data_IF_985951029198
#
_entry.id   IF_985951029198
#
_cell.length_a   1.000
_cell.length_b   1.000
_cell.length_c   1.000
_cell.angle_alpha   90.00
_cell.angle_beta   90.00
_cell.angle_gamma   90.00
#
_symmetry.space_group_name_H-M   'P 1'
#
loop_
_entity.id
_entity.type
_entity.pdbx_description
1 polymer ?
#
# COMPACT_ATOMS: atom_id res chain seq x y z
N UNK A 1 38.28 -8.88 -12.18
CA UNK A 1 38.22 -8.44 -10.82
C UNK A 1 36.67 -7.94 -10.33
N UNK A 2 35.83 -8.35 -9.27
CA UNK A 2 34.72 -8.08 -9.16
C UNK A 2 34.41 -6.46 -8.80
N UNK A 3 34.08 -5.77 -9.25
CA UNK A 3 33.40 -4.21 -8.85
C UNK A 3 32.80 -4.29 -7.70
N UNK A 4 33.70 -3.00 -7.01
CA UNK A 4 33.30 -2.89 -5.44
C UNK A 4 31.78 -2.98 -5.75
N UNK A 5 30.86 -3.53 -5.07
CA UNK A 5 29.36 -3.30 -4.53
C UNK A 5 29.55 -2.28 -3.68
N UNK A 6 28.37 -0.98 -4.82
CA UNK A 6 28.27 0.17 -3.89
C UNK A 6 27.54 -0.31 -2.38
N UNK A 7 27.53 0.62 -1.17
CA UNK A 7 26.79 0.55 -0.22
C UNK A 7 25.62 0.48 -0.37
N UNK A 8 24.75 0.81 -1.00
CA UNK A 8 23.35 0.62 -1.66
C UNK A 8 23.06 -1.03 -2.00
N UNK A 9 24.09 -1.97 -2.68
CA UNK A 9 23.70 -3.05 -2.86
C UNK A 9 23.78 -3.77 -1.20
N UNK A 10 24.47 -3.73 -0.51
CA UNK A 10 24.45 -4.17 0.72
C UNK A 10 23.34 -4.48 1.49
N UNK A 11 22.39 -3.87 0.93
CA UNK A 11 20.79 -3.92 1.52
C UNK A 11 20.62 -5.40 1.78
N UNK A 12 20.97 -6.05 2.82
CA UNK A 12 20.30 -7.23 3.46
C UNK A 12 18.97 -7.78 3.26
N UNK A 13 18.04 -5.73 3.16
CA UNK A 13 16.44 -6.39 3.24
C UNK A 13 16.02 -7.91 2.52
N UNK A 14 15.28 -8.09 2.74
CA UNK A 14 14.81 -9.55 1.97
C UNK A 14 13.36 -9.12 1.06
N UNK A 15 12.91 -9.40 0.18
CA UNK A 15 11.86 -8.91 -0.93
C UNK A 15 10.36 -8.62 0.05
N UNK A 16 10.12 -9.39 0.45
CA UNK A 16 8.70 -9.81 1.65
C UNK A 16 8.87 -8.82 2.63
N UNK A 17 9.60 -8.27 3.31
CA UNK A 17 10.12 -7.24 4.37
C UNK A 17 10.19 -5.66 4.19
N UNK A 18 9.48 -5.33 4.92
CA UNK A 18 9.39 -3.51 5.05
C UNK A 18 10.78 -2.79 5.17
N UNK A 19 10.78 -1.61 4.93
CA UNK A 19 11.59 -0.59 4.91
C UNK A 19 13.01 -0.84 6.13
N UNK A 20 12.43 -1.85 6.92
CA UNK A 20 13.23 -1.94 8.11
C UNK A 20 13.76 -3.05 8.33
N UNK A 21 13.23 -3.78 7.41
CA UNK A 21 13.92 -5.20 7.73
C UNK A 21 12.93 -6.36 8.69
N UNK A 22 12.32 -5.59 9.43
CA UNK A 22 11.82 -6.34 10.61
C UNK A 22 10.93 -7.22 10.55
N UNK A 23 9.74 -6.50 9.90
CA UNK A 23 8.29 -7.65 9.18
C UNK A 23 8.36 -7.69 8.10
N UNK A 24 7.98 -8.99 8.34
CA UNK A 24 7.86 -9.64 7.18
C UNK A 24 6.09 -9.22 6.13
N UNK A 25 6.04 -8.35 5.19
CA UNK A 25 4.73 -7.61 4.80
C UNK A 25 4.64 -8.69 3.97
N UNK A 26 4.82 -9.80 3.66
CA UNK A 26 3.82 -10.63 2.78
C UNK A 26 3.29 -11.96 3.80
N UNK A 27 3.29 -11.51 5.32
CA UNK A 27 2.32 -12.32 6.30
C UNK A 27 1.19 -11.99 7.02
N UNK A 28 0.05 -11.68 6.45
CA UNK A 28 -0.95 -10.65 7.63
C UNK A 28 -0.95 -11.04 9.30
N UNK A 29 -0.23 -12.38 9.49
CA UNK A 29 -0.66 -12.33 10.88
C UNK A 29 0.91 -11.42 11.26
N UNK A 30 1.98 -11.22 10.78
CA UNK A 30 3.19 -10.62 11.46
C UNK A 30 3.03 -9.28 11.49
N UNK A 31 2.04 -8.43 10.18
CA UNK A 31 1.99 -7.40 10.11
C UNK A 31 0.71 -7.22 10.96
N UNK A 32 -0.14 -7.83 10.99
CA UNK A 32 -1.38 -7.29 12.30
C UNK A 32 -0.65 -7.43 13.61
N UNK A 33 0.58 -8.04 14.03
CA UNK A 33 0.56 -8.13 15.19
C UNK A 33 1.85 -6.55 15.58
N UNK A 34 2.40 -5.92 14.32
CA UNK A 34 2.90 -5.13 14.84
C UNK A 34 2.01 -3.91 14.86
N UNK A 35 1.00 -3.65 13.96
CA UNK A 35 0.47 -2.69 13.74
C UNK A 35 -0.58 -2.74 15.62
N UNK A 36 -0.76 -3.95 15.95
CA UNK A 36 -1.67 -4.03 17.16
C UNK A 36 -0.54 -3.49 18.32
N UNK A 37 0.54 -3.97 18.03
CA UNK A 37 2.01 -3.19 19.00
C UNK A 37 2.15 -2.20 18.95
N UNK A 38 1.91 -1.65 17.59
CA UNK A 38 2.02 0.30 17.52
C UNK A 38 0.84 0.77 18.23
N UNK A 39 -0.63 0.44 18.14
CA UNK A 39 -1.62 0.53 18.83
C UNK A 39 -1.98 0.73 19.81
N UNK A 40 -1.30 -0.51 20.88
CA UNK A 40 -1.77 -0.78 21.93
C UNK A 40 -0.93 0.20 22.79
N UNK A 41 0.50 0.60 22.50
CA UNK A 41 1.56 1.38 23.07
C UNK A 41 1.14 2.82 23.15
N UNK A 42 -0.06 3.14 21.82
CA UNK A 42 -0.30 4.57 22.24
C UNK A 42 -1.68 4.78 22.71
N UNK A 43 -2.75 3.43 22.64
CA UNK A 43 -3.76 3.57 23.08
C UNK A 43 -3.93 1.62 24.12
N UNK A 44 -3.60 1.87 25.67
CA UNK A 44 -3.81 0.72 26.18
C UNK A 44 -5.33 0.26 25.96
N UNK A 45 -5.79 0.97 26.44
CA UNK A 45 -7.20 0.71 26.49
C UNK A 45 -8.67 0.41 25.00
N UNK A 46 -7.53 1.10 23.69
CA UNK A 46 -8.10 0.37 22.89
C UNK A 46 -8.46 -1.45 22.92
N UNK A 47 -9.54 -1.34 22.52
CA UNK A 47 -10.08 -2.82 21.86
C UNK A 47 -9.55 -3.13 20.49
N UNK A 48 -8.61 -4.19 20.45
CA UNK A 48 -8.09 -4.14 19.19
C UNK A 48 -8.80 -6.07 18.54
N UNK A 49 -9.84 -6.20 19.28
CA UNK A 49 -10.58 -7.04 18.33
C UNK A 49 -11.05 -6.91 16.92
N UNK A 50 -11.91 -5.48 16.68
CA UNK A 50 -12.32 -5.66 15.43
C UNK A 50 -10.97 -4.90 13.94
N UNK A 51 -9.86 -4.62 14.82
CA UNK A 51 -8.94 -5.15 13.95
C UNK A 51 -8.21 -5.95 13.47
N UNK A 52 -8.05 -7.09 14.69
CA UNK A 52 -7.72 -8.66 14.64
C UNK A 52 -8.57 -9.48 13.36
N UNK A 53 -10.00 -8.79 13.51
CA UNK A 53 -10.85 -9.27 12.45
C UNK A 53 -10.94 -9.01 11.24
N UNK A 54 -10.46 -7.70 10.99
CA UNK A 54 -10.08 -7.08 9.61
C UNK A 54 -8.95 -7.76 9.11
N UNK A 55 -7.67 -7.81 9.66
CA UNK A 55 -6.82 -8.80 9.29
C UNK A 55 -7.13 -10.28 8.62
N UNK A 56 -8.01 -10.65 9.52
CA UNK A 56 -8.51 -11.94 9.34
C UNK A 56 -9.32 -12.22 8.06
N UNK A 57 -10.58 -11.56 7.96
CA UNK A 57 -11.09 -10.85 6.07
C UNK A 57 -10.29 -10.39 5.69
N UNK A 58 -9.30 -9.81 5.89
CA UNK A 58 -8.40 -9.50 4.47
C UNK A 58 -7.61 -11.16 3.95
N UNK A 59 -7.29 -11.02 5.08
CA UNK A 59 -6.34 -12.68 4.39
C UNK A 59 -7.80 -13.62 4.07
N UNK A 60 -8.54 -13.61 4.19
CA UNK A 60 -9.56 -14.20 3.55
C UNK A 60 -9.92 -13.93 2.66
N UNK A 61 -10.37 -12.94 2.10
CA UNK A 61 -10.75 -12.07 1.14
C UNK A 61 -9.26 -12.11 -0.23
N UNK A 62 -8.70 -12.26 0.22
CA UNK A 62 -7.28 -11.81 -0.69
C UNK A 62 -6.41 -13.36 -1.01
N UNK A 63 -7.15 -13.99 -0.78
CA UNK A 63 -6.99 -15.88 -0.57
C UNK A 63 -8.07 -16.27 -1.19
N UNK A 64 -9.31 -16.05 -1.71
CA UNK A 64 -10.39 -16.14 -2.12
C UNK A 64 -11.27 -17.21 -1.72
N UNK A 65 -11.37 -17.36 0.13
CA UNK A 65 -12.16 -17.77 0.90
C UNK A 65 -12.68 -16.97 1.43
N UNK A 66 -13.61 -15.45 1.61
CA UNK A 66 -14.55 -14.95 1.50
C UNK A 66 -15.39 -15.43 0.61
N UNK A 67 -16.75 -16.05 0.54
CA UNK A 67 -17.68 -16.20 0.30
C UNK A 67 -18.55 -14.83 -1.06
N UNK A 68 -18.33 -15.00 -2.11
CA UNK A 68 -18.33 -14.35 -3.09
C UNK A 68 -17.46 -13.98 -3.96
N UNK A 69 -16.28 -14.21 -3.17
CA UNK A 69 -15.14 -13.46 -3.91
C UNK A 69 -14.03 -14.39 -4.90
N UNK A 70 -13.01 -14.19 -5.49
CA UNK A 70 -12.17 -15.06 -6.02
C UNK A 70 -10.66 -14.97 -5.61
N UNK A 71 -10.86 -14.09 -4.83
CA UNK A 71 -8.97 -14.06 -4.44
C UNK A 71 -8.62 -13.13 -5.63
N UNK A 72 -7.46 -12.77 -5.00
CA UNK A 72 -6.52 -11.58 -5.86
C UNK A 72 -5.60 -12.72 -6.55
N UNK A 73 -6.27 -12.02 -8.19
CA UNK A 73 -4.74 -12.30 -9.29
C UNK A 73 -4.47 -11.12 -9.93
N UNK A 74 -4.25 -10.37 -9.45
CA UNK A 74 -3.37 -9.20 -9.54
C UNK A 74 -1.77 -9.76 -9.21
N UNK A 75 -0.88 -8.74 -9.52
CA UNK A 75 0.61 -9.34 -9.31
C UNK A 75 0.92 -7.90 -8.96
N UNK A 76 0.83 -6.82 -9.43
CA UNK A 76 1.29 -5.76 -8.52
C UNK A 76 0.46 -5.37 -6.81
N UNK A 77 -0.98 -4.82 -7.55
CA UNK A 77 -1.77 -4.94 -6.30
C UNK A 77 -2.16 -5.95 -5.31
N UNK A 78 -0.85 -6.54 -5.18
CA UNK A 78 -0.99 -7.71 -4.50
C UNK A 78 -1.49 -7.85 -2.95
N UNK A 79 -1.50 -9.12 -2.17
CA UNK A 79 -1.80 -8.83 -1.05
C UNK A 79 -0.49 -8.16 -0.34
N UNK A 80 0.51 -7.83 -0.48
CA UNK A 80 1.74 -7.24 0.07
C UNK A 80 1.89 -5.96 0.09
N UNK A 81 1.22 -4.98 -1.17
CA UNK A 81 0.96 -3.74 -1.27
C UNK A 81 -0.06 -3.61 -0.24
N UNK A 82 -1.41 -4.15 0.01
CA UNK A 82 -1.82 -3.57 0.77
C UNK A 82 -1.74 -3.82 2.23
N UNK A 83 -1.19 -5.28 2.86
CA UNK A 83 -0.60 -5.37 4.06
C UNK A 83 1.01 -4.04 4.28
N UNK A 84 1.52 -3.54 3.35
CA UNK A 84 2.67 -2.81 3.38
C UNK A 84 1.72 -1.39 3.79
N UNK A 85 1.17 -1.36 3.25
CA UNK A 85 0.48 0.13 3.48
C UNK A 85 -0.22 0.06 4.90
N UNK A 86 -1.20 -1.00 5.00
CA UNK A 86 -1.74 -0.96 6.41
C UNK A 86 -0.35 -0.52 7.61
N UNK A 87 0.97 -1.22 7.55
CA UNK A 87 1.87 -0.76 8.61
C UNK A 87 2.13 0.58 8.27
N UNK A 88 2.34 1.19 6.95
CA UNK A 88 2.66 2.42 6.81
C UNK A 88 1.82 3.67 7.65
N UNK A 89 0.67 3.30 7.35
CA UNK A 89 -0.38 3.82 8.11
C UNK A 89 -0.49 4.12 9.39
N UNK A 90 -0.12 2.93 10.30
CA UNK A 90 -0.41 2.79 11.34
C UNK A 90 1.08 3.64 11.71
N UNK A 91 2.31 3.67 11.10
CA UNK A 91 3.26 4.19 11.73
C UNK A 91 3.17 5.89 11.22
N UNK A 92 2.54 6.24 10.57
CA UNK A 92 2.32 7.53 10.12
C UNK A 92 1.46 7.88 10.93
N UNK A 93 0.18 7.19 11.64
CA UNK A 93 -0.85 7.80 13.00
C UNK A 93 -0.15 7.76 13.79
N UNK A 94 1.03 6.76 14.26
CA UNK A 94 1.58 6.89 15.62
C UNK A 94 2.47 8.06 15.68
N UNK A 95 3.11 8.35 14.55
CA UNK A 95 4.28 9.46 14.44
C UNK A 95 3.47 11.04 14.56
N UNK A 96 2.11 10.95 13.54
CA UNK A 96 1.39 12.20 14.16
C UNK A 96 0.71 12.24 15.15
N UNK A 97 -0.37 11.44 16.28
CA UNK A 97 -0.60 11.24 17.50
C UNK A 97 0.61 12.01 18.36
N UNK A 98 1.93 11.75 18.17
CA UNK A 98 3.14 12.20 19.25
C UNK A 98 3.14 13.53 19.04
N UNK A 99 3.46 13.89 17.87
CA UNK A 99 4.06 15.17 17.19
C UNK A 99 2.60 16.57 17.42
N UNK A 100 1.61 16.28 17.15
CA UNK A 100 0.39 16.96 17.22
C UNK A 100 -0.32 17.68 18.33
N UNK A 101 -0.84 19.22 18.70
CA UNK A 101 -1.35 19.14 19.96
C UNK A 101 -2.55 18.43 19.88
N UNK A 102 -2.97 18.12 21.32
CA UNK A 102 -4.16 17.31 21.78
C UNK A 102 -5.36 17.34 21.10
N UNK A 103 -5.84 18.88 20.44
CA UNK A 103 -7.07 19.10 19.60
C UNK A 103 -7.15 18.81 18.28
N UNK A 104 -5.61 18.42 17.69
CA UNK A 104 -5.73 17.92 16.04
C UNK A 104 -5.55 16.39 16.34
N UNK A 105 -5.37 16.01 17.33
CA UNK A 105 -5.43 14.29 17.25
C UNK A 105 -6.60 13.47 16.80
N UNK A 106 -6.16 12.41 16.59
CA UNK A 106 -7.50 11.93 15.28
C UNK A 106 -8.32 11.26 16.64
N UNK A 107 -7.48 10.48 17.08
CA UNK A 107 -7.80 9.43 18.51
C UNK A 107 -8.18 8.17 18.16
N UNK A 108 -8.25 6.80 18.91
CA UNK A 108 -8.45 5.62 18.92
C UNK A 108 -9.25 5.31 17.55
N UNK A 109 -10.61 5.81 17.51
CA UNK A 109 -11.47 5.07 16.22
C UNK A 109 -10.84 5.81 15.34
N UNK A 110 -10.57 7.08 14.87
CA UNK A 110 -9.72 7.35 13.57
C UNK A 110 -9.12 6.37 13.39
N UNK A 111 -7.91 6.20 13.85
CA UNK A 111 -6.84 5.54 14.00
C UNK A 111 -7.13 3.86 13.54
N UNK A 112 -8.27 3.29 13.98
CA UNK A 112 -8.22 1.64 13.62
C UNK A 112 -8.85 2.25 12.36
N UNK A 113 -10.31 3.32 12.21
CA UNK A 113 -10.82 2.96 11.06
C UNK A 113 -9.95 3.56 10.02
N UNK A 114 -8.65 4.50 9.95
CA UNK A 114 -7.62 4.51 9.01
C UNK A 114 -7.07 3.12 8.41
N UNK A 115 -6.39 2.07 9.40
CA UNK A 115 -6.14 1.20 9.34
C UNK A 115 -6.57 0.27 8.09
N UNK A 116 -7.78 -0.13 8.87
CA UNK A 116 -8.91 -0.95 8.14
C UNK A 116 -9.30 -0.26 6.63
N UNK A 117 -9.47 0.65 6.45
CA UNK A 117 -9.12 1.46 5.10
C UNK A 117 -7.87 0.89 4.30
N UNK A 118 -6.71 1.75 5.15
CA UNK A 118 -5.52 0.90 4.54
C UNK A 118 -5.57 -0.12 3.79
N UNK A 119 -6.00 -1.45 4.69
CA UNK A 119 -6.35 -2.83 4.67
C UNK A 119 -6.78 -2.98 3.47
N UNK A 120 -7.76 -2.51 2.93
CA UNK A 120 -8.64 -2.77 2.38
C UNK A 120 -8.98 -1.66 0.51
N UNK A 121 -8.13 -0.92 0.86
CA UNK A 121 -7.96 0.53 -0.38
C UNK A 121 -8.21 -0.28 -1.50
N UNK A 122 -7.54 -1.50 -2.04
CA UNK A 122 -7.49 -2.47 -2.84
C UNK A 122 -8.44 -3.59 -3.07
N UNK A 123 -9.36 -3.83 -2.54
CA UNK A 123 -10.68 -4.50 -2.01
C UNK A 123 -11.29 -4.83 -3.61
N UNK A 124 -11.10 -3.49 -4.27
CA UNK A 124 -11.76 -3.22 -5.17
C UNK A 124 -11.19 -4.23 -6.38
N UNK A 125 -10.22 -4.39 -6.97
CA UNK A 125 -9.65 -5.61 -7.31
C UNK A 125 -9.43 -6.69 -7.67
N UNK A 126 -10.08 -7.29 -6.03
CA UNK A 126 -10.77 -8.36 -6.00
C UNK A 126 -11.87 -9.02 -6.96
N UNK A 127 -12.43 -9.84 -7.79
CA UNK A 127 -13.35 -9.59 -8.53
C UNK A 127 -14.27 -10.82 -7.55
N UNK A 128 -15.62 -10.23 -7.64
CA UNK A 128 -16.77 -10.87 -7.30
C UNK A 128 -17.05 -12.10 -8.06
N UNK A 129 -17.96 -13.04 -7.37
CA UNK A 129 -18.57 -13.90 -8.14
C UNK A 129 -19.93 -13.46 -9.30
N UNK A 130 -19.73 -14.06 -10.42
CA UNK A 130 -20.59 -13.20 -11.62
C UNK A 130 -19.59 -11.91 -12.09
N UNK A 131 -18.55 -11.36 -11.69
CA UNK A 131 -17.93 -10.42 -12.86
C UNK A 131 -17.02 -10.98 -13.74
N UNK A 132 -17.05 -10.54 -15.17
CA UNK A 132 -17.23 -11.16 -16.25
C UNK A 132 -15.54 -10.89 -16.82
N UNK A 133 -14.77 -9.60 -15.64
CA UNK A 133 -13.39 -9.36 -15.69
C UNK A 133 -12.84 -10.75 -15.94
N UNK A 134 -11.77 -10.95 -16.79
CA UNK A 134 -10.56 -12.16 -16.54
C UNK A 134 -9.45 -12.24 -15.38
N UNK A 135 -9.10 -10.90 -15.22
CA UNK A 135 -8.37 -10.48 -13.99
C UNK A 135 -8.97 -9.50 -13.36
N UNK A 136 -8.18 -8.57 -11.93
CA UNK A 136 -8.52 -8.14 -11.14
C UNK A 136 -8.14 -6.87 -11.62
N UNK A 137 -7.05 -6.67 -12.55
CA UNK A 137 -6.68 -5.56 -13.06
C UNK A 137 -7.48 -4.87 -14.05
N UNK A 138 -8.51 -5.51 -14.71
CA UNK A 138 -9.18 -4.73 -15.60
C UNK A 138 -9.80 -3.87 -14.74
N UNK A 139 -10.26 -3.88 -13.19
CA UNK A 139 -10.79 -2.99 -12.54
C UNK A 139 -10.02 -1.84 -11.91
N UNK A 140 -8.51 -1.25 -12.70
CA UNK A 140 -7.94 -0.32 -11.81
C UNK A 140 -8.41 0.75 -12.44
N UNK A 141 -9.77 1.01 -13.29
CA UNK A 141 -10.27 2.30 -13.52
C UNK A 141 -11.52 2.54 -12.12
N UNK A 142 -11.66 1.89 -12.00
CA UNK A 142 -12.82 1.47 -10.83
C UNK A 142 -12.41 0.87 -9.88
N UNK A 143 -11.61 0.50 -9.29
CA UNK A 143 -11.23 -0.29 -7.64
C UNK A 143 -11.65 0.45 -6.44
N UNK A 144 -11.18 1.22 -6.71
CA UNK A 144 -11.38 2.57 -5.46
C UNK A 144 -12.97 2.55 -5.20
N UNK A 145 -13.91 3.12 -6.40
CA UNK A 145 -14.90 2.61 -5.88
C UNK A 145 -15.94 1.46 -5.00
N UNK A 146 -14.96 0.13 -5.75
CA UNK A 146 -15.45 -0.79 -5.28
C UNK A 146 -14.86 -1.28 -4.24
N UNK A 147 -13.48 -0.62 -3.55
CA UNK A 147 -13.30 -1.08 -2.43
C UNK A 147 -14.52 -0.28 -1.70
N UNK A 148 -14.70 0.80 -2.12
CA UNK A 148 -15.95 1.42 -0.75
C UNK A 148 -17.08 1.11 -0.70
N UNK A 149 -17.47 -0.03 -1.48
CA UNK A 149 -18.60 -0.58 -2.18
C UNK A 149 -18.55 -1.67 -0.53
N UNK A 150 -17.04 -2.49 -0.95
CA UNK A 150 -16.57 -3.24 0.04
C UNK A 150 -16.55 -2.81 1.26
N UNK A 151 -16.24 -1.87 1.82
CA UNK A 151 -16.12 -1.13 3.08
C UNK A 151 -17.43 -0.83 3.46
N UNK A 152 -18.54 -0.45 2.63
CA UNK A 152 -19.53 0.33 2.91
C UNK A 152 -20.49 -1.32 3.40
N UNK A 153 -20.39 -2.32 3.13
CA UNK A 153 -20.69 -3.86 3.52
C UNK A 153 -19.39 -4.40 4.45
N UNK A 154 -19.07 -4.33 4.24
CA UNK A 154 -17.61 -4.68 5.45
C UNK A 154 -17.63 -4.36 7.08
N UNK A 155 -17.69 -2.61 7.34
CA UNK A 155 -17.59 -2.28 8.48
C UNK A 155 -18.76 -2.35 9.23
N UNK A 156 -19.95 -2.61 9.32
CA UNK A 156 -20.82 -2.69 10.23
C UNK A 156 -20.53 -4.37 11.52
N UNK A 157 -19.61 -5.06 10.58
CA UNK A 157 -19.14 -6.30 11.17
C UNK A 157 -18.12 -6.00 12.11
N UNK A 158 -17.30 -4.83 12.14
CA UNK A 158 -16.27 -4.46 13.03
C UNK A 158 -16.56 -3.29 13.59
N UNK A 159 -17.85 -3.03 13.64
CA UNK A 159 -18.24 -2.25 14.88
C UNK A 159 -18.04 -0.75 14.08
N UNK A 160 -18.43 -0.36 13.22
CA UNK A 160 -17.28 0.76 11.99
C UNK A 160 -18.61 0.93 11.75
N UNK A 161 -20.46 0.91 11.71
CA UNK A 161 -21.22 1.43 10.73
C UNK A 161 -21.31 3.05 10.64
N UNK A 162 -21.11 3.74 11.64
CA UNK A 162 -21.31 5.27 11.91
C UNK A 162 -20.38 5.76 10.68
N UNK A 163 -19.33 4.98 10.62
CA UNK A 163 -18.09 5.64 9.79
C UNK A 163 -17.98 5.08 8.13
N UNK A 164 -19.46 4.40 7.85
CA UNK A 164 -19.65 3.87 6.16
C UNK A 164 -19.58 5.59 5.56
N UNK A 165 -20.70 6.38 5.94
CA UNK A 165 -20.15 7.59 4.78
C UNK A 165 -18.81 8.22 4.40
N UNK A 166 -18.19 8.54 6.26
CA UNK A 166 -16.44 8.41 5.78
C UNK A 166 -15.97 8.14 4.87
N UNK A 167 -15.60 6.84 5.54
CA UNK A 167 -14.82 5.50 4.65
C UNK A 167 -14.84 5.27 3.22
N UNK A 168 -16.19 5.25 2.66
CA UNK A 168 -16.56 5.51 1.23
C UNK A 168 -15.67 7.00 0.47
N UNK A 169 -15.91 7.99 1.34
CA UNK A 169 -15.54 9.18 0.58
C UNK A 169 -13.37 9.13 0.96
N UNK A 170 -13.40 8.54 1.83
CA UNK A 170 -11.72 8.90 2.89
C UNK A 170 -10.92 7.99 1.71
N UNK A 171 -11.57 6.79 0.60
CA UNK A 171 -10.43 5.86 0.18
C UNK A 171 -10.49 5.97 -1.37
N UNK A 172 -11.42 7.31 -1.86
CA UNK A 172 -11.19 7.91 -2.52
C UNK A 172 -9.56 8.83 -2.96
N UNK A 173 -9.25 9.04 -1.64
CA UNK A 173 -7.69 9.72 -1.74
C UNK A 173 -6.56 9.04 -1.93
N UNK A 174 -6.68 7.88 -1.93
CA UNK A 174 -5.79 6.51 -2.85
C UNK A 174 -5.73 6.31 -4.55
N UNK A 175 -6.53 6.95 -5.12
CA UNK A 175 -6.47 6.90 -6.63
C UNK A 175 -6.91 8.02 -7.40
N UNK A 176 -7.56 7.91 -8.59
CA UNK A 176 -7.46 9.05 -9.58
C UNK A 176 -8.98 9.26 -10.23
N UNK A 177 -10.29 8.26 -9.39
CA UNK A 177 -11.44 8.84 -9.75
C UNK A 177 -11.93 9.98 -9.97
N UNK A 178 -12.09 10.28 -8.51
CA UNK A 178 -12.09 11.63 -7.92
C UNK A 178 -10.69 12.56 -8.04
N UNK A 179 -11.20 14.08 -8.16
CA UNK A 179 -10.29 14.95 -8.04
C UNK A 179 -10.14 15.06 -6.42
N UNK A 180 -9.16 15.06 -6.04
CA UNK A 180 -8.64 15.63 -4.61
C UNK A 180 -9.53 16.50 -3.65
N UNK A 181 -9.57 17.71 -4.37
CA UNK A 181 -10.43 19.00 -4.12
C UNK A 181 -11.75 18.71 -3.77
N UNK A 182 -11.86 17.46 -4.82
CA UNK A 182 -13.83 17.30 -4.98
C UNK A 182 -14.01 16.52 -3.99
N UNK A 183 -13.19 15.34 -3.42
CA UNK A 183 -13.96 14.38 -2.61
C UNK A 183 -14.05 15.21 -0.59
N UNK A 184 -15.45 15.01 -0.56
CA UNK A 184 -16.15 15.87 0.68
C UNK A 184 -15.68 14.83 1.59
N UNK A 185 -15.57 15.48 2.84
CA UNK A 185 -15.24 14.99 4.09
C UNK A 185 -15.94 15.96 5.14
N UNK A 186 -16.10 15.67 6.72
CA UNK A 186 -17.08 16.28 7.49
C UNK A 186 -16.39 17.21 7.76
N UNK A 187 -15.15 16.63 8.49
CA UNK A 187 -13.79 17.77 9.27
C UNK A 187 -12.43 17.49 8.67
N UNK A 188 -11.67 18.39 9.40
CA UNK A 188 -9.86 18.46 8.93
C UNK A 188 -9.40 16.89 9.98
N UNK A 189 -10.05 16.47 10.80
CA UNK A 189 -9.81 15.37 11.56
C UNK A 189 -10.17 14.31 10.44
N UNK A 190 -10.87 14.49 9.83
CA UNK A 190 -11.04 13.34 8.36
C UNK A 190 -10.61 13.43 7.09
N UNK A 191 -10.38 14.89 6.99
CA UNK A 191 -9.21 15.36 6.02
C UNK A 191 -7.84 14.65 6.07
N UNK A 192 -7.39 14.51 7.45
CA UNK A 192 -6.08 14.49 7.72
C UNK A 192 -5.90 13.47 7.84
N UNK A 193 -7.06 12.68 8.06
CA UNK A 193 -7.17 11.11 7.90
C UNK A 193 -6.92 9.87 6.24
N UNK A 194 -7.42 11.05 5.48
CA UNK A 194 -7.60 10.91 3.55
C UNK A 194 -5.87 10.41 3.58
N UNK A 195 -5.54 12.20 4.19
CA UNK A 195 -4.01 12.37 3.49
C UNK A 195 -2.96 11.22 3.79
N UNK A 196 -3.47 10.89 5.48
CA UNK A 196 -2.36 9.95 5.90
C UNK A 196 -2.61 8.30 4.68
N UNK A 197 -3.90 8.00 4.76
CA UNK A 197 -3.99 6.95 3.65
C UNK A 197 -3.59 7.38 2.53
N UNK A 198 -3.92 8.64 1.97
CA UNK A 198 -3.36 8.58 0.10
C UNK A 198 -1.60 8.50 0.16
N UNK A 199 -1.15 8.64 1.36
CA UNK A 199 0.31 8.81 1.58
C UNK A 199 1.20 7.45 2.37
N UNK A 200 0.10 7.14 2.89
CA UNK A 200 0.74 5.43 2.88
C UNK A 200 0.80 4.52 2.10
N UNK A 201 -0.43 4.48 0.99
CA UNK A 201 -0.44 4.07 -0.15
C UNK A 201 0.66 4.30 -0.94
N UNK A 202 0.95 5.33 -1.23
CA UNK A 202 2.14 6.27 -2.02
C UNK A 202 3.61 5.54 -1.60
N UNK A 203 3.84 5.70 -0.32
CA UNK A 203 4.79 5.68 0.04
C UNK A 203 4.92 4.00 0.51
N UNK A 204 4.05 3.11 0.46
CA UNK A 204 4.00 1.62 0.79
C UNK A 204 4.68 0.99 -0.62
N UNK A 205 4.36 1.49 -2.15
CA UNK A 205 4.19 1.42 -3.04
C UNK A 205 5.87 1.38 -3.69
N UNK A 206 6.03 2.77 -3.62
CA UNK A 206 7.32 3.21 -3.78
C UNK A 206 8.33 2.72 -2.97
N UNK A 207 8.58 2.45 -2.15
CA UNK A 207 9.28 1.88 -1.39
C UNK A 207 9.52 0.67 -1.14
N UNK A 208 8.80 -0.20 -2.06
CA UNK A 208 8.92 -1.95 -2.13
C UNK A 208 10.35 -2.16 -2.77
N UNK A 209 11.17 -3.11 -1.87
CA UNK A 209 12.28 -3.31 -2.17
C UNK A 209 12.23 -3.92 -3.70
N UNK A 210 11.04 -4.33 -4.26
CA UNK A 210 11.35 -4.88 -5.93
C UNK A 210 10.75 -3.72 -6.56
N UNK A 211 10.75 -2.29 -6.39
CA UNK A 211 9.70 -1.35 -6.93
C UNK A 211 9.25 -1.09 -8.61
N UNK A 212 11.02 -1.85 -8.80
CA UNK A 212 11.52 -0.84 -10.00
C UNK A 212 10.84 -2.10 -10.85
N UNK A 213 11.57 -3.57 -10.18
CA UNK A 213 11.32 -4.90 -11.06
C UNK A 213 9.97 -5.22 -10.71
N UNK A 214 9.44 -4.68 -9.84
CA UNK A 214 7.57 -4.88 -9.99
C UNK A 214 7.27 -4.28 -10.95
N UNK A 215 7.25 -2.67 -11.43
CA UNK A 215 6.75 -1.56 -12.53
C UNK A 215 7.34 -2.43 -13.62
N UNK A 216 8.20 -2.98 -13.74
CA UNK A 216 8.64 -3.79 -14.98
C UNK A 216 7.86 -5.19 -15.41
N UNK A 217 7.88 -5.45 -14.41
CA UNK A 217 7.36 -7.23 -14.36
C UNK A 217 6.12 -7.47 -14.25
N UNK A 218 5.04 -6.66 -13.65
CA UNK A 218 4.04 -6.77 -13.04
C UNK A 218 3.13 -5.42 -13.51
N UNK A 219 3.51 -4.10 -12.65
CA UNK A 219 2.38 -3.23 -13.51
C UNK A 219 2.22 -2.91 -14.64
N UNK A 220 3.37 -2.57 -15.58
CA UNK A 220 2.89 -2.78 -17.41
C UNK A 220 1.77 -3.85 -17.62
N UNK A 221 1.95 -4.67 -16.90
CA UNK A 221 0.87 -6.20 -17.33
C UNK A 221 -0.96 -5.90 -17.26
N UNK A 222 -0.42 -5.37 -15.90
CA UNK A 222 -1.67 -4.53 -14.85
C UNK A 222 -2.20 -3.76 -15.86
N UNK A 223 -1.60 -2.39 -16.49
CA UNK A 223 -1.79 -1.76 -17.08
C UNK A 223 -2.32 -2.04 -18.33
N UNK A 224 -1.75 -3.05 -19.27
CA UNK A 224 -2.27 -3.49 -20.20
C UNK A 224 -3.30 -4.35 -20.33
N UNK A 225 -3.59 -5.13 -18.67
CA UNK A 225 -5.48 -4.85 -19.00
C UNK A 225 -6.45 -4.28 -18.54
N UNK A 226 -6.05 -2.91 -18.24
CA UNK A 226 -7.19 -1.97 -18.17
C UNK A 226 -7.20 -1.23 -18.81
N UNK A 227 -6.01 -1.35 -20.47
CA UNK A 227 -6.21 -0.65 -21.41
C UNK A 227 -4.75 1.00 -21.18
N UNK A 228 -4.15 1.45 -20.08
CA UNK A 228 -3.47 2.31 -19.92
C UNK A 228 -2.16 1.67 -20.33
N UNK A 229 -1.86 0.76 -21.07
CA UNK A 229 -0.63 0.29 -22.03
C UNK A 229 -0.66 -0.41 -22.88
N UNK A 230 -0.03 -0.49 -23.75
CA UNK A 230 0.13 -1.36 -24.73
C UNK A 230 -0.06 -0.84 -25.89
N UNK A 231 -0.77 -1.75 -27.10
CA UNK A 231 -2.21 -1.16 -28.01
C UNK A 231 -3.10 -0.22 -27.86
N UNK A 232 -3.17 0.71 -28.60
CA UNK A 232 -4.74 0.94 -28.80
C UNK A 232 -5.90 0.17 -29.11
N UNK A 233 -6.97 0.32 -27.73
CA UNK A 233 -7.98 -0.42 -28.03
C UNK A 233 -9.51 0.16 -28.07
N UNK A 234 -10.27 -0.35 -28.90
CA UNK A 234 -11.37 0.23 -29.25
C UNK A 234 -12.52 0.94 -27.93
N UNK A 235 -12.89 2.02 -27.63
CA UNK A 235 -13.62 2.22 -26.05
C UNK A 235 -12.59 2.11 -24.76
N UNK A 236 -11.33 1.85 -24.86
CA UNK A 236 -10.55 1.73 -23.98
C UNK A 236 -9.93 3.45 -24.15
N UNK A 237 -9.35 3.95 -22.65
CA UNK A 237 -8.57 5.11 -22.90
C UNK A 237 -7.44 4.78 -23.69
N UNK A 238 -6.67 5.97 -24.39
CA UNK A 238 -5.51 6.09 -24.89
C UNK A 238 -4.50 5.49 -23.62
N UNK A 239 -3.46 4.55 -24.18
CA UNK A 239 -2.22 3.67 -23.50
C UNK A 239 -1.70 4.92 -23.11
N UNK A 240 -1.07 4.86 -21.89
CA UNK A 240 -0.19 5.84 -21.62
C UNK A 240 1.17 5.46 -21.60
N UNK A 241 1.45 4.09 -21.82
CA UNK A 241 3.00 3.70 -21.66
C UNK A 241 2.56 2.33 -23.23
N UNK A 242 3.99 2.80 -24.00
CA UNK A 242 3.82 1.74 -25.06
C UNK A 242 5.01 0.19 -24.80
N UNK A 243 5.50 0.47 -23.63
CA UNK A 243 6.33 -0.71 -23.25
C UNK A 243 6.55 -0.61 -21.49
N UNK A 244 6.90 -2.07 -21.58
CA UNK A 244 7.71 -2.01 -19.95
C UNK A 244 8.63 -0.91 -19.70
N UNK A 245 9.92 -1.18 -21.02
CA UNK A 245 10.49 -0.03 -20.55
C UNK A 245 10.49 1.44 -20.68
N UNK A 246 9.11 1.95 -20.98
CA UNK A 246 8.62 3.20 -21.46
C UNK A 246 8.51 3.31 -20.27
N UNK A 247 7.71 2.68 -19.62
CA UNK A 247 6.97 2.70 -18.36
C UNK A 247 8.45 2.88 -17.15
N UNK A 248 9.35 2.41 -17.03
CA UNK A 248 10.55 2.64 -16.71
C UNK A 248 11.01 3.95 -16.89
N UNK A 249 11.05 4.28 -18.08
CA UNK A 249 11.99 5.66 -18.28
C UNK A 249 11.55 6.61 -17.73
N UNK A 250 9.97 6.56 -17.45
CA UNK A 250 8.62 7.48 -17.06
C UNK A 250 8.97 7.71 -15.66
N UNK A 251 9.07 6.50 -14.87
CA UNK A 251 9.12 6.37 -13.81
C UNK A 251 9.96 7.34 -12.78
N UNK A 252 10.71 7.34 -13.22
CA UNK A 252 11.41 8.58 -12.27
C UNK A 252 10.54 10.02 -12.00
N UNK A 253 10.62 10.41 -13.43
CA UNK A 253 10.15 12.03 -13.98
C UNK A 253 8.25 11.38 -12.57
N UNK A 254 7.69 10.45 -13.19
CA UNK A 254 6.05 10.26 -12.95
C UNK A 254 6.24 10.54 -11.07
N UNK A 255 7.53 9.66 -10.49
CA UNK A 255 7.49 9.59 -9.14
C UNK A 255 7.54 11.30 -8.47
N UNK A 256 8.83 12.12 -8.90
CA UNK A 256 8.88 13.62 -9.09
C UNK A 256 7.60 14.36 -8.81
N UNK A 257 7.05 13.93 -9.96
CA UNK A 257 4.82 14.81 -10.08
C UNK A 257 4.24 14.45 -9.01
N UNK A 258 4.74 13.26 -8.73
CA UNK A 258 3.70 12.31 -7.66
C UNK A 258 4.02 12.90 -6.26
N UNK A 259 4.75 13.02 -6.06
CA UNK A 259 5.63 13.55 -4.81
C UNK A 259 5.34 15.15 -4.74
N UNK A 260 5.75 15.93 -5.50
CA UNK A 260 5.15 17.30 -5.21
C UNK A 260 4.02 17.53 -5.44
N UNK A 261 3.26 17.15 -6.33
CA UNK A 261 1.46 17.03 -6.37
C UNK A 261 0.58 16.69 -5.13
N UNK A 262 0.94 15.57 -4.68
CA UNK A 262 0.27 14.71 -3.91
C UNK A 262 0.93 14.57 -2.53
N UNK A 263 2.18 14.20 -2.52
CA UNK A 263 3.04 14.15 -1.26
C UNK A 263 3.12 16.03 -0.04
N UNK A 264 3.77 16.51 -1.02
CA UNK A 264 3.92 17.67 -0.32
C UNK A 264 2.76 18.86 -0.86
N UNK A 265 2.42 18.67 -1.49
CA UNK A 265 0.92 19.20 -2.34
C UNK A 265 -0.07 18.85 -1.46
N UNK A 266 -0.88 18.46 -2.01
CA UNK A 266 -2.57 18.10 -1.71
C UNK A 266 -2.41 17.50 -0.36
N UNK A 267 -1.80 16.41 0.46
CA UNK A 267 -1.39 15.90 1.40
C UNK A 267 -0.66 16.84 2.57
N UNK A 268 0.14 18.05 2.23
CA UNK A 268 0.56 18.73 2.81
C UNK A 268 1.52 18.51 4.06
N UNK A 269 2.55 17.11 3.40
CA UNK A 269 3.72 17.02 3.76
C UNK A 269 3.39 16.10 5.10
N UNK A 270 2.35 15.43 5.28
CA UNK A 270 2.19 14.49 6.35
C UNK A 270 3.13 13.14 6.17
N UNK A 271 3.64 13.20 5.39
CA UNK A 271 4.89 11.94 5.09
C UNK A 271 5.89 12.22 6.51
N UNK A 272 5.75 13.34 6.45
CA UNK A 272 7.03 13.78 7.55
C UNK A 272 6.64 13.36 9.16
N UNK A 273 5.56 12.82 9.43
CA UNK A 273 4.78 12.20 10.71
C UNK A 273 5.78 10.77 10.55
N UNK A 274 6.94 10.17 9.50
CA UNK A 274 7.20 9.41 9.84
C UNK A 274 8.94 9.50 10.43
N UNK A 275 9.19 10.35 10.05
CA UNK A 275 10.32 10.87 10.64
C UNK A 275 10.08 11.33 12.34
N UNK A 276 9.37 11.61 12.89
CA UNK A 276 9.01 11.30 14.19
C UNK A 276 8.76 9.52 15.11
N UNK A 277 8.10 9.12 14.00
CA UNK A 277 8.08 7.56 14.65
C UNK A 277 9.15 7.04 14.53
N UNK A 278 10.27 7.27 13.72
CA UNK A 278 11.55 6.54 13.64
C UNK A 278 12.71 7.35 13.95
N UNK A 279 12.37 8.62 14.52
CA UNK A 279 13.03 9.31 15.89
C UNK A 279 14.38 10.17 14.63
N UNK A 280 13.67 10.58 13.73
CA UNK A 280 14.48 11.80 12.81
C UNK A 280 14.97 10.90 11.49
N UNK A 281 15.32 9.41 10.94
CA UNK A 281 15.37 8.85 9.99
C UNK A 281 13.93 8.22 9.70
N UNK A 282 13.96 9.02 8.32
CA UNK A 282 12.68 7.97 7.26
C UNK A 282 13.21 7.30 6.46
N UNK A 283 13.14 5.94 7.03
CA UNK A 283 13.47 4.69 6.14
C UNK A 283 12.32 4.59 4.78
N UNK A 284 11.40 5.11 4.77
CA UNK A 284 10.60 5.07 3.36
C UNK A 284 11.25 5.69 2.43
N UNK A 285 11.74 6.93 2.93
CA UNK A 285 12.04 8.24 1.69
C UNK A 285 13.47 7.37 1.79
N UNK A 286 14.35 7.24 2.26
CA UNK A 286 15.60 6.54 2.04
C UNK A 286 15.42 5.09 1.40
N UNK A 287 14.53 4.51 0.94
CA UNK A 287 14.57 3.81 0.24
C UNK A 287 13.65 3.97 -1.49
N UNK A 288 12.73 4.90 -0.77
CA UNK A 288 12.22 5.93 -2.13
C UNK A 288 13.36 6.53 -2.84
N UNK A 289 14.55 7.38 -2.55
CA UNK A 289 15.50 7.63 -2.90
C UNK A 289 16.40 7.21 -3.46
N UNK A 290 17.18 5.54 -3.21
CA UNK A 290 18.01 4.94 -3.70
C UNK A 290 16.78 4.22 -4.87
N UNK A 291 15.59 4.09 -5.28
CA UNK A 291 15.03 3.51 -6.34
C UNK A 291 14.78 4.71 -7.52
N UNK A 292 14.75 5.57 -7.41
CA UNK A 292 14.84 7.25 -8.20
C UNK A 292 16.15 7.53 -8.50
N UNK A 293 17.72 7.62 -7.81
CA UNK A 293 18.67 7.14 -8.22
C UNK A 293 19.35 6.37 -9.10
N UNK A 294 18.40 5.16 -8.43
CA UNK A 294 18.83 3.70 -9.64
C UNK A 294 18.43 4.13 -11.23
N UNK A 295 17.04 4.27 -10.96
CA UNK A 295 16.22 4.23 -12.23
C UNK A 295 16.79 5.30 -13.01
N UNK A 296 17.28 6.35 -12.84
CA UNK A 296 17.89 7.39 -13.12
C UNK A 296 19.07 7.30 -13.84
N UNK A 297 20.01 6.52 -13.31
CA UNK A 297 21.57 6.01 -13.49
C UNK A 297 21.02 4.85 -14.58
N UNK A 298 20.55 4.04 -14.64
CA UNK A 298 19.92 3.31 -15.86
C UNK A 298 19.73 3.76 -16.85
N UNK A 299 18.61 4.55 -16.27
CA UNK A 299 17.47 4.74 -17.87
C UNK A 299 18.88 6.07 -19.07
N UNK A 300 19.62 6.59 -17.94
CA UNK A 300 20.83 7.28 -18.76
C UNK A 300 21.67 6.86 -19.32
N UNK A 301 22.42 5.13 -19.04
CA UNK A 301 23.13 4.66 -19.25
C UNK A 301 22.49 3.32 -20.02
N UNK A 302 21.46 3.29 -20.74
CA UNK A 302 20.58 2.20 -21.41
C UNK A 302 21.26 0.65 -20.79
N UNK A 303 20.59 0.86 -19.39
CA UNK A 303 21.02 -0.30 -18.96
C UNK A 303 20.26 -1.17 -17.84
N UNK A 304 19.06 -0.92 -18.51
CA UNK A 304 17.71 -1.17 -17.66
C UNK A 304 17.95 -3.04 -17.23
N UNK A 305 18.39 -4.19 -18.17
CA UNK A 305 18.75 -4.82 -18.02
C UNK A 305 19.42 -5.48 -16.53
N UNK A 306 19.87 -4.47 -15.87
CA UNK A 306 20.53 -4.52 -14.66
C UNK A 306 19.51 -4.06 -13.62
N UNK A 307 18.23 -4.63 -14.01
CA UNK A 307 17.49 -4.59 -12.60
C UNK A 307 17.21 -6.25 -12.88
N UNK A 308 17.84 -6.65 -11.48
CA UNK A 308 17.86 -8.25 -11.12
C UNK A 308 17.22 -8.50 -10.30
N UNK A 309 16.61 -8.03 -9.26
CA UNK A 309 16.03 -8.47 -7.89
C UNK A 309 14.86 -9.25 -9.20
N UNK A 310 14.32 -10.21 -8.24
CA UNK A 310 13.03 -11.28 -8.77
C UNK A 310 11.76 -11.13 -7.74
N UNK A 311 10.46 -10.14 -8.31
CA UNK A 311 9.76 -9.84 -7.24
C UNK A 311 8.94 -11.42 -7.34
N UNK A 312 8.05 -11.83 -6.18
CA UNK A 312 7.15 -12.68 -6.27
C UNK A 312 6.05 -11.96 -6.16
N UNK A 313 4.49 -12.03 -6.85
CA UNK A 313 3.34 -11.59 -6.25
C UNK A 313 2.79 -12.53 -4.73
N UNK A 314 2.00 -12.22 -4.00
CA UNK A 314 1.59 -12.52 -3.18
C UNK A 314 0.05 -12.44 -4.02
N UNK A 315 0.02 -13.13 -4.51
CA UNK A 315 -1.37 -13.45 -5.14
C UNK A 315 -2.33 -14.88 -4.54
N UNK A 316 -3.41 -15.05 -4.75
CA UNK A 316 -4.21 -16.06 -3.86
C UNK A 316 -3.64 -17.47 -4.08
N UNK A 317 -2.84 -18.04 -4.23
CA UNK A 317 -2.39 -19.27 -4.47
C UNK A 317 -0.93 -18.82 -3.37
N UNK A 318 -0.56 -17.76 -3.48
CA UNK A 318 0.88 -18.05 -2.47
C UNK A 318 0.19 -17.91 -1.00
N UNK A 319 -1.20 -16.69 -1.02
CA UNK A 319 -1.46 -16.39 0.17
C UNK A 319 -1.70 -17.39 1.23
N UNK A 320 -2.31 -18.90 0.11
CA UNK A 320 -2.52 -19.83 0.84
C UNK A 320 -1.52 -20.20 1.43
N UNK A 321 -0.76 -20.91 0.61
CA UNK A 321 0.43 -21.16 1.21
C UNK A 321 1.26 -20.65 2.22
N UNK A 322 1.25 -19.23 2.35
CA UNK A 322 1.29 -18.38 3.35
C UNK A 322 0.81 -18.89 4.83
N UNK A 323 -0.57 -18.63 4.70
CA UNK A 323 -1.64 -19.18 5.63
C UNK A 323 -1.31 -20.46 5.88
N UNK A 324 -1.29 -21.71 5.52
CA UNK A 324 -0.94 -22.83 5.71
C UNK A 324 0.34 -23.01 6.06
N UNK A 325 1.23 -22.28 6.66
CA UNK A 325 3.05 -22.57 6.76
C UNK A 325 2.65 -22.06 8.41
N UNK A 326 2.67 -23.02 9.98
CA UNK A 326 2.66 -22.68 10.86
C UNK A 326 3.74 -21.40 11.28
N UNK A 327 3.11 -19.83 11.72
CA UNK A 327 3.77 -19.25 12.53
C UNK A 327 5.01 -20.19 13.60
N UNK A 328 6.83 -19.54 12.33
CA UNK A 328 7.89 -19.82 13.33
C UNK A 328 7.79 -19.13 14.16
N UNK A 329 7.99 -19.71 15.58
CA UNK A 329 8.43 -18.64 17.01
C UNK A 329 9.12 -17.54 16.98
N UNK A 330 8.50 -16.46 16.70
CA UNK A 330 9.77 -15.26 16.21
C UNK A 330 10.17 -15.46 18.15
N UNK A 331 11.19 -15.04 17.69
CA UNK A 331 12.56 -14.98 18.94
C UNK A 331 12.02 -13.55 19.28
N UNK A 332 11.81 -13.55 20.65
CA UNK A 332 11.31 -12.28 21.36
C UNK A 332 12.42 -10.92 21.14
N UNK A 333 11.87 -10.30 19.81
CA UNK A 333 13.15 -8.91 19.68
C UNK A 333 12.72 -7.59 20.28
N UNK A 334 13.35 -7.40 21.39
CA UNK A 334 13.11 -5.77 21.88
C UNK A 334 12.65 -4.69 20.83
N UNK A 335 11.37 -4.48 20.81
CA UNK A 335 11.35 -3.27 19.36
C UNK A 335 11.72 -2.32 20.78
N UNK A 336 13.15 -1.62 20.79
CA UNK A 336 13.52 -0.04 20.90
C UNK A 336 12.29 0.50 20.43
N UNK A 337 11.69 1.50 20.85
CA UNK A 337 10.66 2.94 20.73
C UNK A 337 11.02 3.97 19.99
#
# INVERSE_FOLDING_TARGET
MRNPRTPAERDGRRNHYDVTGRVRISHPHEVRDAVCTLLHARWPALDLKPLRHAFSTFARLYAGQLPGYQGCDTWYHDAQHSLDCALAMARLLDGHERSVPAGQRLGPRRALLGIVMALFHDAGYIRRRGDRAGNGAEFTLTHVRRSGEFLRDYLPRVGLRADISCARQLVHFTGYEIALEQIRVRNERDRTLGFLLGTADVLAQTADRCYLEKCRDFLYREFALCGLAGQPRSGAPTPIYASAEDLLNRTATFNRQLWAERLDGHFRGVHRYLDVHFGGSNPYRAAIDVHLNRIEALVQSGRLDELRRRPVAINRERLRRILATPKRRARTMRIAA
#
